data_IF_314003949973
#
_entry.id   IF_314003949973
#
_cell.length_a   1.000
_cell.length_b   1.000
_cell.length_c   1.000
_cell.angle_alpha   90.00
_cell.angle_beta   90.00
_cell.angle_gamma   90.00
#
_symmetry.space_group_name_H-M   'P 1'
#
loop_
_entity.id
_entity.type
_entity.pdbx_description
1 polymer ?
#
# COMPACT_ATOMS: atom_id res chain seq x y z
N UNK A 1 -15.57 -6.18 -33.95
CA UNK A 1 -14.34 -6.90 -33.04
C UNK A 1 -15.05 -6.44 -31.32
N UNK A 2 -15.48 -7.80 -30.85
CA UNK A 2 -15.76 -8.20 -29.48
C UNK A 2 -14.90 -8.53 -28.65
N UNK A 3 -14.48 -7.15 -27.90
CA UNK A 3 -13.34 -7.95 -26.72
C UNK A 3 -14.05 -8.08 -25.81
N UNK A 4 -13.49 -9.26 -25.74
CA UNK A 4 -14.21 -10.61 -24.30
C UNK A 4 -13.03 -9.86 -22.93
N UNK A 5 -13.42 -9.64 -22.02
CA UNK A 5 -12.41 -9.41 -20.58
C UNK A 5 -13.17 -10.66 -19.98
N UNK A 6 -11.43 -11.07 -19.46
CA UNK A 6 -11.38 -12.34 -18.78
C UNK A 6 -12.04 -12.24 -17.32
N UNK A 7 -13.45 -12.70 -16.66
CA UNK A 7 -13.43 -12.49 -15.19
C UNK A 7 -12.57 -13.43 -14.34
N UNK A 8 -12.22 -12.08 -13.50
CA UNK A 8 -11.41 -12.79 -12.19
C UNK A 8 -12.24 -13.23 -11.20
N UNK A 9 -12.17 -14.60 -11.04
CA UNK A 9 -12.81 -15.09 -10.01
C UNK A 9 -11.88 -15.11 -8.64
N UNK A 10 -12.59 -14.83 -7.82
CA UNK A 10 -12.11 -14.72 -6.41
C UNK A 10 -11.87 -16.00 -5.56
N UNK A 11 -10.14 -16.17 -5.70
CA UNK A 11 -9.50 -17.46 -4.55
C UNK A 11 -9.81 -16.75 -3.14
N UNK A 12 -11.13 -17.35 -2.48
CA UNK A 12 -10.95 -16.77 -1.52
C UNK A 12 -12.05 -17.13 -0.39
N UNK A 13 -12.54 -18.55 -0.93
CA UNK A 13 -13.85 -19.41 -0.27
C UNK A 13 -13.06 -19.90 1.07
N UNK A 14 -12.98 -19.33 2.32
CA UNK A 14 -12.16 -19.96 3.75
C UNK A 14 -13.42 -21.40 3.72
N UNK A 15 -12.67 -22.27 4.02
CA UNK A 15 -13.63 -23.70 4.07
C UNK A 15 -13.54 -23.47 5.78
N UNK A 16 -14.31 -23.28 6.55
CA UNK A 16 -14.68 -23.06 8.04
C UNK A 16 -16.08 -23.10 8.22
N UNK A 17 -16.65 -24.22 7.54
CA UNK A 17 -17.97 -24.68 8.22
C UNK A 17 -18.32 -26.02 7.37
N UNK A 18 -17.58 -26.34 7.31
CA UNK A 18 -18.38 -28.14 7.23
C UNK A 18 -19.37 -28.57 7.67
N UNK A 19 -20.58 -28.54 7.61
CA UNK A 19 -21.53 -29.02 8.80
C UNK A 19 -21.54 -30.50 9.14
N UNK A 20 -21.06 -30.89 10.38
CA UNK A 20 -21.10 -32.16 11.29
C UNK A 20 -22.25 -32.82 10.95
N UNK A 21 -23.16 -32.27 9.83
CA UNK A 21 -24.29 -33.35 10.28
C UNK A 21 -24.59 -34.11 8.65
N UNK A 22 -23.56 -34.75 8.14
CA UNK A 22 -23.75 -34.97 6.59
C UNK A 22 -23.46 -36.72 7.13
N UNK A 23 -24.75 -37.60 7.15
CA UNK A 23 -24.88 -38.83 7.47
C UNK A 23 -23.46 -40.05 7.21
N UNK A 24 -22.66 -39.77 6.48
CA UNK A 24 -21.23 -40.39 5.91
C UNK A 24 -20.57 -40.93 6.68
N UNK A 25 -20.58 -39.05 7.39
CA UNK A 25 -18.87 -39.33 8.27
C UNK A 25 -19.71 -39.71 10.13
N UNK A 26 -20.88 -39.79 10.53
CA UNK A 26 -21.27 -40.44 11.32
C UNK A 26 -21.61 -42.52 11.20
N UNK A 27 -21.45 -42.73 10.22
CA UNK A 27 -21.38 -44.10 9.83
C UNK A 27 -19.84 -44.54 9.89
N UNK A 28 -18.82 -43.61 9.19
CA UNK A 28 -17.37 -44.47 8.98
C UNK A 28 -16.75 -44.73 10.62
N UNK A 29 -17.13 -43.59 11.59
CA UNK A 29 -16.77 -43.97 13.13
C UNK A 29 -17.10 -44.89 13.67
N UNK A 30 -18.18 -45.40 13.23
CA UNK A 30 -18.50 -46.87 13.57
C UNK A 30 -17.78 -48.37 12.97
N UNK A 31 -17.23 -48.25 12.30
CA UNK A 31 -16.75 -49.35 11.68
C UNK A 31 -15.21 -50.10 12.92
N UNK A 32 -14.70 -48.87 13.23
CA UNK A 32 -13.86 -49.35 14.35
C UNK A 32 -13.75 -50.14 15.50
N UNK A 33 -15.29 -49.65 16.07
CA UNK A 33 -15.90 -50.41 17.17
C UNK A 33 -16.71 -51.19 17.21
N UNK A 34 -17.12 -51.37 15.92
CA UNK A 34 -18.02 -52.77 15.27
C UNK A 34 -16.83 -53.84 14.86
N UNK A 35 -15.55 -53.49 14.75
CA UNK A 35 -14.51 -54.49 13.86
C UNK A 35 -13.71 -55.26 16.06
N UNK A 36 -13.64 -54.16 16.53
CA UNK A 36 -13.38 -54.35 18.13
C UNK A 36 -14.32 -56.05 19.02
N UNK A 37 -15.95 -54.97 18.52
CA UNK A 37 -16.60 -55.73 19.33
C UNK A 37 -16.95 -57.21 18.77
N UNK A 38 -16.44 -57.58 17.39
CA UNK A 38 -16.14 -58.97 17.15
C UNK A 38 -15.53 -60.04 17.38
N UNK A 39 -14.47 -59.50 17.82
CA UNK A 39 -13.16 -59.96 18.52
C UNK A 39 -13.26 -60.40 20.16
N UNK A 40 -14.25 -59.90 20.31
CA UNK A 40 -14.90 -60.50 21.58
C UNK A 40 -14.80 -62.38 21.90
N UNK A 41 -14.22 -62.80 21.63
CA UNK A 41 -14.49 -64.57 21.88
C UNK A 41 -15.02 -64.33 23.44
N UNK A 42 -16.10 -64.97 23.56
CA UNK A 42 -16.80 -65.70 24.88
C UNK A 42 -15.72 -66.20 25.59
N UNK A 43 -15.36 -66.01 27.06
CA UNK A 43 -14.22 -66.49 27.49
C UNK A 43 -14.76 -68.14 28.32
N UNK A 44 -13.37 -68.84 27.36
CA UNK A 44 -13.25 -69.76 27.62
C UNK A 44 -14.07 -70.73 29.37
N UNK A 45 -14.66 -71.62 28.85
CA UNK A 45 -14.67 -71.90 30.76
C UNK A 45 -13.48 -73.30 30.95
N UNK A 46 -13.06 -72.76 31.91
CA UNK A 46 -11.44 -72.97 32.57
C UNK A 46 -12.43 -74.74 33.06
N UNK A 47 -11.62 -75.56 33.06
CA UNK A 47 -11.00 -76.11 33.05
C UNK A 47 -10.91 -76.79 34.44
N UNK A 48 -11.75 -77.38 35.60
CA UNK A 48 -10.96 -77.95 36.68
C UNK A 48 -9.54 -78.30 37.09
N UNK A 49 -8.61 -77.61 37.60
CA UNK A 49 -7.29 -77.70 37.49
C UNK A 49 -7.38 -79.12 38.77
N UNK A 50 -6.17 -80.12 37.73
CA UNK A 50 -5.62 -80.98 38.79
C UNK A 50 -5.20 -80.67 39.64
N UNK A 51 -6.08 -81.43 41.33
CA UNK A 51 -5.28 -81.31 42.33
C UNK A 51 -4.37 -82.04 42.76
N UNK A 52 -3.20 -80.98 42.79
CA UNK A 52 -1.59 -81.29 42.79
C UNK A 52 -1.28 -81.93 44.39
N UNK A 53 -2.49 -81.91 45.62
CA UNK A 53 -2.23 -82.40 46.55
C UNK A 53 -1.70 -83.90 46.91
N UNK A 54 -1.53 -84.43 45.97
CA UNK A 54 -0.97 -85.82 46.19
C UNK A 54 0.64 -86.08 45.87
N UNK A 55 1.08 -85.08 45.43
CA UNK A 55 2.90 -84.98 45.22
C UNK A 55 3.76 -84.82 47.09
N UNK A 56 2.95 -84.07 47.53
CA UNK A 56 3.58 -83.83 49.14
C UNK A 56 3.32 -84.89 50.02
N UNK A 57 2.88 -85.99 49.32
CA UNK A 57 2.41 -87.27 50.40
C UNK A 57 3.71 -88.41 50.22
N UNK A 58 4.46 -88.21 49.18
CA UNK A 58 6.00 -89.18 49.05
C UNK A 58 6.86 -88.92 49.34
N UNK A 59 6.92 -87.60 50.09
CA UNK A 59 8.18 -87.43 50.69
C UNK A 59 8.48 -87.69 51.83
N UNK A 60 7.39 -88.26 52.91
CA UNK A 60 6.96 -88.85 54.25
C UNK A 60 7.61 -89.99 54.59
N UNK A 61 8.29 -90.89 53.73
CA UNK A 61 8.57 -92.36 53.96
C UNK A 61 9.66 -92.44 54.12
N UNK A 62 10.70 -91.59 55.01
CA UNK A 62 12.02 -91.62 54.87
C UNK A 62 13.06 -92.79 54.43
N UNK A 63 13.63 -92.83 53.12
CA UNK A 63 14.11 -93.84 52.37
C UNK A 63 15.56 -92.69 51.62
N UNK A 64 15.38 -91.54 51.16
CA UNK A 64 16.61 -90.73 50.36
C UNK A 64 16.47 -89.68 50.86
N UNK A 65 16.36 -89.09 52.21
CA UNK A 65 15.62 -87.51 52.67
C UNK A 65 16.57 -86.99 53.14
N UNK A 66 18.16 -87.10 53.14
CA UNK A 66 19.12 -86.20 53.05
C UNK A 66 19.92 -85.77 52.08
N UNK A 67 19.57 -86.64 50.88
CA UNK A 67 20.18 -86.36 49.22
C UNK A 67 19.11 -85.67 48.59
N UNK A 68 17.70 -85.89 49.06
CA UNK A 68 16.72 -85.16 48.18
C UNK A 68 16.85 -83.34 48.97
N UNK A 69 17.07 -83.35 50.42
CA UNK A 69 17.43 -81.83 50.90
C UNK A 69 18.58 -81.17 50.58
N UNK A 70 19.54 -82.03 50.39
CA UNK A 70 20.87 -81.51 50.10
C UNK A 70 20.46 -81.19 48.39
N UNK A 71 19.83 -81.75 47.69
CA UNK A 71 19.49 -81.17 46.07
C UNK A 71 18.62 -80.19 46.26
N UNK A 72 17.71 -80.40 46.89
CA UNK A 72 16.83 -79.09 47.29
C UNK A 72 17.02 -77.62 47.56
N UNK A 73 18.78 -77.59 48.48
CA UNK A 73 19.56 -77.00 48.94
C UNK A 73 19.89 -76.24 47.58
N UNK A 74 20.93 -77.10 47.15
CA UNK A 74 21.62 -76.74 45.68
C UNK A 74 20.19 -76.37 45.09
N UNK A 75 19.38 -76.79 44.54
CA UNK A 75 18.29 -76.04 43.91
C UNK A 75 17.74 -74.72 43.85
N UNK A 76 16.86 -74.22 45.36
CA UNK A 76 17.09 -73.52 46.13
C UNK A 76 17.86 -71.84 45.94
N UNK A 77 19.07 -72.80 46.28
CA UNK A 77 20.00 -71.73 45.95
C UNK A 77 20.83 -71.36 44.51
N UNK A 78 20.56 -72.24 43.45
CA UNK A 78 20.28 -72.05 42.21
C UNK A 78 19.27 -70.78 41.76
N UNK A 79 17.83 -70.89 42.38
CA UNK A 79 16.79 -70.14 41.97
C UNK A 79 16.70 -68.75 42.96
N UNK A 80 17.40 -69.11 43.60
CA UNK A 80 17.69 -67.45 44.62
C UNK A 80 18.82 -66.50 43.67
N UNK A 81 19.45 -66.98 43.10
CA UNK A 81 20.85 -66.53 42.21
C UNK A 81 19.97 -66.58 40.48
N UNK A 82 19.20 -67.24 40.52
CA UNK A 82 18.65 -66.37 39.11
C UNK A 82 17.58 -65.66 39.06
N UNK A 83 16.97 -66.12 40.35
CA UNK A 83 15.96 -64.77 40.87
C UNK A 83 16.57 -63.19 41.28
N UNK A 84 17.92 -63.20 41.60
CA UNK A 84 18.42 -61.91 42.49
C UNK A 84 19.13 -61.46 40.20
N UNK A 85 19.87 -62.38 39.51
CA UNK A 85 20.29 -61.88 38.53
C UNK A 85 18.61 -61.20 37.43
N UNK A 86 17.60 -61.94 37.97
CA UNK A 86 16.61 -61.41 36.99
C UNK A 86 16.13 -60.02 37.38
N UNK A 87 16.08 -60.11 38.45
CA UNK A 87 15.40 -58.84 39.22
C UNK A 87 16.50 -57.54 39.11
N UNK A 88 17.93 -57.55 38.78
CA UNK A 88 18.60 -56.82 38.35
C UNK A 88 18.53 -56.53 36.98
N UNK A 89 18.77 -57.62 35.77
CA UNK A 89 18.17 -57.40 34.87
C UNK A 89 16.34 -56.45 34.55
N UNK A 90 16.04 -56.41 35.26
CA UNK A 90 14.54 -55.78 35.42
C UNK A 90 14.70 -54.84 35.94
N UNK A 91 16.08 -54.25 37.01
CA UNK A 91 15.88 -52.75 37.18
C UNK A 91 16.67 -52.00 36.27
N UNK A 92 17.96 -52.79 35.61
CA UNK A 92 18.66 -52.67 34.32
C UNK A 92 17.53 -52.17 33.53
N UNK A 93 16.65 -52.76 32.84
CA UNK A 93 15.16 -52.31 31.92
C UNK A 93 14.42 -51.24 31.89
N UNK A 94 13.66 -51.18 33.57
CA UNK A 94 12.87 -50.29 33.92
C UNK A 94 13.91 -48.81 33.75
N UNK A 95 15.49 -48.78 34.12
CA UNK A 95 15.94 -47.52 34.54
C UNK A 95 16.24 -47.02 32.98
N UNK A 96 16.53 -47.85 31.75
CA UNK A 96 16.79 -47.59 30.47
C UNK A 96 15.46 -47.12 29.97
N UNK A 97 14.22 -47.71 30.30
CA UNK A 97 12.88 -47.29 29.80
C UNK A 97 12.63 -45.82 30.40
N UNK A 98 12.68 -45.58 31.51
CA UNK A 98 12.54 -43.94 32.08
C UNK A 98 13.74 -43.55 30.98
N UNK A 99 15.22 -43.66 31.04
CA UNK A 99 15.82 -42.42 30.53
C UNK A 99 15.46 -42.30 29.34
N UNK A 100 15.51 -43.67 28.36
CA UNK A 100 14.59 -43.36 27.14
C UNK A 100 13.24 -42.51 26.74
N UNK A 101 12.19 -42.72 28.07
CA UNK A 101 11.15 -41.80 28.10
C UNK A 101 11.63 -40.67 28.14
N UNK A 102 12.74 -39.68 29.19
CA UNK A 102 13.15 -38.59 29.20
C UNK A 102 13.67 -38.30 28.23
N UNK A 103 14.35 -38.94 27.53
CA UNK A 103 15.05 -38.20 26.08
C UNK A 103 13.97 -38.17 25.49
N UNK A 104 13.17 -38.81 25.01
CA UNK A 104 12.19 -38.26 24.07
C UNK A 104 11.40 -37.10 24.68
N UNK A 105 10.68 -37.34 25.52
CA UNK A 105 10.41 -35.77 26.14
C UNK A 105 11.32 -34.62 25.71
N UNK A 106 12.71 -34.44 26.41
CA UNK A 106 13.40 -33.93 25.69
C UNK A 106 13.51 -33.23 24.40
N UNK A 107 13.46 -34.51 23.59
CA UNK A 107 13.43 -34.11 22.07
C UNK A 107 12.04 -33.70 21.93
N UNK A 108 11.29 -33.94 22.11
CA UNK A 108 9.94 -33.22 22.01
C UNK A 108 10.13 -31.53 22.40
N UNK A 109 10.32 -31.74 23.87
CA UNK A 109 10.29 -30.40 24.39
C UNK A 109 11.11 -29.37 23.27
N UNK A 110 12.47 -29.87 22.92
CA UNK A 110 13.61 -28.70 21.89
C UNK A 110 12.77 -28.27 20.86
N UNK A 111 11.98 -29.75 19.92
CA UNK A 111 11.04 -29.34 18.63
C UNK A 111 10.18 -28.62 19.22
N UNK A 112 9.30 -28.46 19.79
CA UNK A 112 8.42 -27.45 20.24
C UNK A 112 8.80 -25.86 20.66
N UNK A 113 10.12 -25.56 21.61
CA UNK A 113 10.48 -24.55 21.63
C UNK A 113 11.41 -24.08 20.13
N UNK A 114 12.40 -25.08 19.17
CA UNK A 114 12.65 -24.32 18.10
C UNK A 114 11.18 -24.07 16.63
N UNK A 115 10.21 -24.76 17.08
CA UNK A 115 8.92 -24.18 16.57
C UNK A 115 8.25 -23.29 16.79
N UNK A 116 8.46 -22.97 17.93
CA UNK A 116 8.21 -21.61 18.58
C UNK A 116 8.71 -20.50 18.52
N UNK A 117 10.16 -20.93 18.43
CA UNK A 117 11.14 -19.71 17.83
C UNK A 117 10.94 -19.22 16.84
N UNK A 118 10.41 -20.77 15.71
CA UNK A 118 10.43 -20.21 14.23
C UNK A 118 9.24 -19.12 13.99
N UNK A 119 8.38 -19.53 14.47
CA UNK A 119 6.60 -19.12 14.58
C UNK A 119 6.75 -17.58 14.82
N UNK A 120 7.53 -17.61 15.76
CA UNK A 120 7.79 -16.00 16.83
C UNK A 120 8.79 -14.94 15.78
N UNK A 121 9.78 -15.35 15.11
CA UNK A 121 10.27 -14.73 14.10
C UNK A 121 9.76 -14.75 12.92
N UNK A 122 9.11 -15.31 12.37
CA UNK A 122 8.17 -15.51 11.34
C UNK A 122 7.09 -13.88 11.51
N UNK A 123 6.31 -14.08 12.73
CA UNK A 123 5.36 -13.09 13.16
C UNK A 123 6.17 -11.66 12.79
N UNK A 124 7.29 -11.61 13.74
CA UNK A 124 8.55 -10.55 13.77
C UNK A 124 8.37 -9.72 12.56
N UNK A 125 9.07 -10.56 11.60
CA UNK A 125 9.15 -10.07 10.18
C UNK A 125 7.78 -10.44 9.13
N UNK A 126 6.53 -11.06 9.59
CA UNK A 126 5.82 -9.87 8.91
C UNK A 126 5.28 -8.59 9.17
N UNK A 127 4.99 -8.43 10.52
CA UNK A 127 5.17 -7.15 11.75
C UNK A 127 6.26 -6.19 11.05
N UNK A 128 7.11 -6.40 10.86
CA UNK A 128 8.24 -5.28 10.17
C UNK A 128 7.95 -5.48 8.68
N UNK A 129 7.66 -5.96 7.76
CA UNK A 129 6.92 -5.96 6.69
C UNK A 129 5.80 -5.28 6.09
N UNK A 130 5.25 -5.68 7.16
CA UNK A 130 4.11 -4.87 7.30
C UNK A 130 4.25 -3.25 7.85
N UNK A 131 4.95 -3.09 8.37
CA UNK A 131 5.55 -1.42 8.93
C UNK A 131 6.31 -0.55 7.62
N UNK A 132 6.98 -1.86 6.78
CA UNK A 132 7.60 -0.91 6.19
C UNK A 132 6.76 -0.39 4.74
N UNK A 133 5.96 -1.64 4.27
CA UNK A 133 4.49 -1.43 3.44
C UNK A 133 3.92 0.08 4.01
N UNK A 134 3.69 -0.22 5.27
CA UNK A 134 3.00 1.37 5.22
C UNK A 134 3.58 2.51 5.07
N UNK A 135 4.64 2.47 5.63
CA UNK A 135 5.31 3.46 5.42
C UNK A 135 5.70 3.87 4.06
N UNK A 136 5.59 3.09 2.89
CA UNK A 136 6.47 3.39 1.65
C UNK A 136 4.71 3.85 0.92
N UNK A 137 3.91 3.59 1.67
CA UNK A 137 2.39 3.89 0.99
C UNK A 137 2.16 5.44 1.79
N UNK A 138 2.78 5.84 3.28
CA UNK A 138 2.72 6.94 3.50
C UNK A 138 3.49 8.16 2.50
N UNK A 139 4.92 7.77 2.40
CA UNK A 139 5.76 8.32 1.63
C UNK A 139 5.08 9.05 0.00
N UNK A 140 4.37 7.66 -0.42
CA UNK A 140 3.71 8.04 -1.68
C UNK A 140 2.61 8.58 -1.80
N UNK A 141 1.88 8.74 -0.76
CA UNK A 141 0.50 9.64 -0.65
C UNK A 141 0.66 11.54 -0.10
N UNK A 142 1.96 10.87 0.06
CA UNK A 142 2.60 12.82 0.93
C UNK A 142 3.05 13.45 -0.38
N UNK A 143 3.77 11.68 -1.54
CA UNK A 143 4.45 12.78 -3.24
C UNK A 143 3.33 13.18 -3.70
N UNK A 144 2.40 12.07 -4.09
CA UNK A 144 1.54 12.03 -4.19
C UNK A 144 0.77 13.59 -4.24
N UNK A 145 0.26 14.44 -2.91
CA UNK A 145 -0.47 15.20 -2.43
C UNK A 145 0.84 16.55 -2.97
N UNK A 146 1.92 16.71 -2.53
CA UNK A 146 2.75 17.45 -2.82
C UNK A 146 2.49 17.76 -4.76
N UNK A 147 2.77 16.75 -5.59
CA UNK A 147 2.49 16.89 -6.97
C UNK A 147 1.26 17.41 -7.80
N UNK A 148 -0.01 17.24 -6.84
CA UNK A 148 -0.94 17.71 -6.70
C UNK A 148 -1.37 19.17 -6.70
N UNK A 149 -0.52 19.36 -5.45
CA UNK A 149 -0.56 20.55 -4.93
C UNK A 149 0.37 22.06 -6.25
N UNK A 150 1.20 21.41 -7.01
CA UNK A 150 2.07 21.76 -7.55
C UNK A 150 1.19 22.35 -8.88
N UNK A 151 0.80 20.80 -9.44
CA UNK A 151 -0.42 20.79 -10.56
C UNK A 151 -1.22 22.08 -10.53
N UNK A 152 -2.09 21.95 -9.32
CA UNK A 152 -3.14 22.86 -8.98
C UNK A 152 -2.25 24.19 -8.88
N UNK A 153 -1.42 24.85 -8.35
CA UNK A 153 -0.70 26.05 -8.63
C UNK A 153 0.07 26.32 -9.48
N UNK A 154 0.59 25.67 -10.53
CA UNK A 154 0.68 25.96 -12.47
C UNK A 154 -0.49 26.34 -12.91
N UNK A 155 -1.59 25.20 -12.75
CA UNK A 155 -3.10 25.99 -13.36
C UNK A 155 -3.76 27.14 -13.20
N UNK A 156 -3.56 27.65 -11.81
CA UNK A 156 -3.77 29.08 -11.55
C UNK A 156 -2.73 29.96 -12.14
N UNK A 157 -1.61 29.55 -12.11
CA UNK A 157 -0.90 30.17 -12.59
C UNK A 157 -0.59 30.61 -14.33
N UNK A 158 -1.09 29.19 -14.86
CA UNK A 158 -2.06 29.61 -16.03
C UNK A 158 -3.21 30.45 -16.71
N UNK A 159 -3.95 30.30 -15.38
CA UNK A 159 -5.04 30.81 -15.94
C UNK A 159 -5.17 32.71 -16.24
N UNK A 160 -5.61 32.96 -17.45
CA UNK A 160 -5.80 34.50 -17.89
C UNK A 160 -5.80 34.89 -16.47
N UNK A 161 -4.83 36.07 -16.28
CA UNK A 161 -5.42 37.26 -15.11
C UNK A 161 -6.11 38.84 -16.07
N UNK A 162 -6.92 39.60 -15.16
CA UNK A 162 -7.29 41.05 -15.78
C UNK A 162 -6.37 41.30 -15.92
N UNK A 163 -6.71 42.05 -17.18
CA UNK A 163 -5.40 42.93 -17.52
C UNK A 163 -5.26 44.48 -16.43
N UNK A 164 -4.68 44.47 -15.59
CA UNK A 164 -4.25 45.40 -14.82
C UNK A 164 -3.99 47.08 -15.77
N UNK A 165 -4.32 47.34 -17.07
CA UNK A 165 -4.44 48.60 -17.39
C UNK A 165 -5.77 48.82 -17.71
N UNK A 166 -6.29 47.93 -18.44
CA UNK A 166 -7.97 48.04 -18.69
C UNK A 166 -9.10 47.53 -17.52
N UNK A 167 -8.27 46.72 -16.79
CA UNK A 167 -9.12 45.86 -15.55
C UNK A 167 -9.91 45.43 -15.57
N UNK A 168 -9.55 44.32 -16.72
CA UNK A 168 -10.43 43.04 -17.50
C UNK A 168 -11.26 44.00 -18.31
N UNK A 169 -11.54 45.09 -18.63
CA UNK A 169 -12.72 45.87 -19.82
C UNK A 169 -12.48 45.74 -21.33
N UNK A 170 -11.08 45.45 -21.54
CA UNK A 170 -10.65 45.12 -23.18
C UNK A 170 -10.92 46.53 -23.68
N UNK A 171 -11.21 47.56 -23.53
CA UNK A 171 -11.33 48.79 -23.88
C UNK A 171 -9.83 49.95 -23.12
N UNK A 172 -9.77 50.95 -24.36
CA UNK A 172 -8.88 51.99 -24.21
C UNK A 172 -9.16 53.04 -23.01
N UNK A 173 -8.67 53.06 -21.61
CA UNK A 173 -9.29 53.41 -20.64
C UNK A 173 -9.11 55.10 -21.07
N UNK A 174 -8.26 56.11 -22.48
CA UNK A 174 -8.16 56.91 -22.30
C UNK A 174 -9.04 57.41 -23.66
N UNK A 175 -10.13 56.47 -24.24
CA UNK A 175 -11.02 56.93 -24.92
C UNK A 175 -12.32 56.39 -24.72
N UNK A 176 -12.35 55.24 -23.63
CA UNK A 176 -13.14 54.37 -23.10
C UNK A 176 -13.95 53.41 -24.54
N UNK A 177 -13.10 53.31 -25.33
CA UNK A 177 -13.27 52.17 -26.23
C UNK A 177 -13.83 52.90 -27.86
N UNK A 178 -13.97 54.16 -27.87
CA UNK A 178 -14.18 55.27 -28.93
C UNK A 178 -13.31 54.81 -30.21
N UNK A 179 -12.21 55.21 -29.53
CA UNK A 179 -11.08 55.33 -30.16
C UNK A 179 -10.57 56.84 -30.87
N UNK A 180 -11.27 57.54 -30.50
CA UNK A 180 -11.38 58.93 -30.11
C UNK A 180 -11.26 59.75 -29.10
N UNK A 181 -10.73 60.91 -29.57
CA UNK A 181 -11.24 62.45 -28.04
C UNK A 181 -11.52 63.52 -28.67
N UNK A 182 -12.58 63.70 -27.86
CA UNK A 182 -12.93 65.77 -28.45
C UNK A 182 -11.90 66.03 -28.11
N UNK A 183 -11.31 66.96 -29.11
CA UNK A 183 -10.34 67.96 -28.51
C UNK A 183 -11.12 69.60 -28.72
N UNK A 184 -10.80 70.39 -28.00
CA UNK A 184 -11.78 71.88 -28.31
C UNK A 184 -10.54 72.75 -29.07
N UNK A 185 -11.01 73.08 -30.15
CA UNK A 185 -9.92 73.48 -31.01
C UNK A 185 -10.34 75.21 -30.68
N UNK A 186 -9.75 76.58 -30.17
CA UNK A 186 -10.19 77.54 -29.57
C UNK A 186 -9.95 78.45 -30.97
N UNK A 187 -10.85 79.67 -31.09
CA UNK A 187 -10.02 80.63 -32.51
C UNK A 187 -9.62 81.09 -31.88
N UNK A 188 -8.44 81.79 -32.54
CA UNK A 188 -7.47 83.23 -31.86
C UNK A 188 -8.19 84.40 -32.13
N UNK A 189 -9.65 84.49 -32.70
CA UNK A 189 -10.11 85.79 -33.20
C UNK A 189 -12.01 85.09 -33.13
N UNK A 190 -12.65 86.36 -32.57
CA UNK A 190 -14.03 85.91 -33.11
C UNK A 190 -14.70 86.40 -34.03
N UNK A 191 -14.52 86.41 -34.95
CA UNK A 191 -15.16 86.93 -36.42
C UNK A 191 -16.05 86.00 -37.87
N UNK A 192 -16.56 86.32 -38.59
CA UNK A 192 -17.33 85.52 -39.60
C UNK A 192 -16.71 85.12 -40.77
N UNK A 193 -15.43 85.39 -40.38
CA UNK A 193 -14.53 85.39 -41.99
C UNK A 193 -13.28 84.78 -41.91
N UNK A 194 -13.20 83.66 -40.70
CA UNK A 194 -11.80 83.24 -40.79
C UNK A 194 -12.45 81.29 -41.20
N UNK A 195 -11.27 81.05 -42.25
CA UNK A 195 -11.70 79.71 -43.04
C UNK A 195 -11.06 78.82 -42.43
N UNK A 196 -10.88 79.07 -41.03
CA UNK A 196 -10.15 77.74 -40.07
C UNK A 196 -11.46 76.89 -39.32
N UNK A 197 -11.02 75.86 -39.14
CA UNK A 197 -11.82 74.90 -38.52
C UNK A 197 -12.05 75.20 -37.05
N UNK A 198 -12.72 75.49 -36.68
CA UNK A 198 -12.71 75.75 -34.55
C UNK A 198 -13.73 75.32 -34.01
N UNK A 199 -14.18 75.05 -32.93
CA UNK A 199 -14.96 73.97 -31.81
C UNK A 199 -14.50 72.74 -31.77
N UNK A 200 -14.99 72.03 -31.23
CA UNK A 200 -15.06 70.74 -31.02
C UNK A 200 -15.02 69.52 -31.96
N UNK A 201 -13.59 69.15 -32.14
CA UNK A 201 -13.15 67.78 -33.67
C UNK A 201 -12.73 66.91 -33.07
N UNK A 202 -13.16 65.51 -33.24
CA UNK A 202 -12.34 64.34 -33.12
C UNK A 202 -11.10 64.35 -33.33
N UNK A 203 -10.27 63.81 -32.25
CA UNK A 203 -8.96 63.27 -32.44
C UNK A 203 -8.58 61.98 -32.78
N UNK A 204 -7.91 61.63 -32.98
CA UNK A 204 -7.36 59.93 -32.75
C UNK A 204 -6.84 59.64 -31.18
N UNK A 205 -7.07 58.84 -30.54
CA UNK A 205 -6.53 58.45 -29.26
C UNK A 205 -5.31 57.89 -29.22
N UNK A 206 -4.22 58.57 -28.71
CA UNK A 206 -3.15 58.13 -28.45
C UNK A 206 -2.56 56.72 -27.79
N UNK A 207 -3.45 56.57 -27.05
CA UNK A 207 -3.39 55.50 -25.83
C UNK A 207 -4.18 54.21 -26.45
N UNK A 208 -4.48 54.12 -28.13
CA UNK A 208 -4.70 53.23 -28.78
C UNK A 208 -4.57 52.91 -30.21
N UNK A 209 -3.09 53.70 -30.41
CA UNK A 209 -2.53 53.66 -31.53
C UNK A 209 -3.21 55.04 -32.70
N UNK A 210 -3.87 55.37 -32.26
CA UNK A 210 -4.80 56.88 -33.18
C UNK A 210 -3.83 57.78 -32.93
N UNK A 211 -4.10 58.50 -34.25
CA UNK A 211 -3.29 59.67 -34.01
C UNK A 211 -4.17 61.27 -34.09
N UNK A 212 -3.47 62.28 -33.04
CA UNK A 212 -3.67 63.43 -33.13
C UNK A 212 -3.49 64.16 -34.80
N UNK A 213 -4.39 64.31 -35.58
CA UNK A 213 -4.25 65.38 -36.39
C UNK A 213 -3.37 66.56 -36.15
N UNK A 214 -2.51 66.97 -36.43
CA UNK A 214 -1.83 68.09 -36.89
C UNK A 214 -2.31 68.46 -38.41
N UNK A 215 -2.46 69.62 -38.32
CA UNK A 215 -3.24 70.50 -39.67
C UNK A 215 -3.01 70.14 -40.78
N UNK A 216 -2.03 68.83 -41.11
CA UNK A 216 -1.51 68.15 -42.23
C UNK A 216 -1.94 66.59 -42.52
N UNK A 217 -2.13 66.23 -41.46
CA UNK A 217 -2.40 64.68 -41.57
C UNK A 217 -3.79 64.26 -41.35
N UNK A 218 -4.58 63.09 -42.30
CA UNK A 218 -5.72 62.42 -42.10
C UNK A 218 -6.19 62.30 -40.65
N UNK A 219 -7.32 62.10 -40.42
CA UNK A 219 -7.48 61.28 -39.14
C UNK A 219 -7.35 60.05 -38.99
N UNK A 220 -6.57 59.45 -38.26
CA UNK A 220 -6.42 57.86 -38.18
C UNK A 220 -6.93 58.06 -36.34
N UNK A 221 -8.30 57.17 -36.92
CA UNK A 221 -8.78 56.85 -35.95
C UNK A 221 -8.25 55.66 -34.75
N UNK A 222 -8.22 55.86 -33.64
CA UNK A 222 -7.22 54.23 -32.57
C UNK A 222 -8.47 53.25 -32.89
N UNK A 223 -7.79 52.31 -32.30
CA UNK A 223 -8.80 51.30 -32.22
C UNK A 223 -9.28 50.89 -31.39
N UNK A 224 -9.70 51.69 -30.21
CA UNK A 224 -9.96 51.90 -28.71
C UNK A 224 -10.34 50.42 -28.30
N UNK A 225 -9.28 49.67 -28.25
CA UNK A 225 -8.79 48.49 -28.09
C UNK A 225 -7.38 48.74 -26.63
N UNK A 226 -7.97 48.22 -25.80
CA UNK A 226 -6.53 48.27 -24.66
C UNK A 226 -4.96 47.53 -25.43
N UNK A 227 -4.10 48.39 -25.52
CA UNK A 227 -2.48 48.01 -26.48
C UNK A 227 -1.99 47.06 -25.21
N UNK A 228 -2.45 46.80 -24.33
CA UNK A 228 -1.64 45.64 -23.31
C UNK A 228 -2.28 44.60 -23.81
N UNK A 229 -3.62 44.31 -23.83
CA UNK A 229 -4.34 43.04 -24.47
C UNK A 229 -5.09 42.60 -25.61
N UNK A 230 -4.68 43.87 -26.05
CA UNK A 230 -5.35 43.83 -27.77
C UNK A 230 -6.95 43.82 -27.78
N UNK A 231 -7.68 43.97 -26.62
CA UNK A 231 -9.24 43.97 -26.79
C UNK A 231 -9.44 42.85 -25.98
N UNK A 232 -8.96 41.88 -25.19
CA UNK A 232 -9.40 40.66 -24.81
C UNK A 232 -9.69 40.78 -23.57
N UNK A 233 -9.33 42.33 -22.37
CA UNK A 233 -9.61 42.41 -21.41
C UNK A 233 -8.48 41.46 -20.15
N UNK A 234 -8.29 40.34 -20.73
CA UNK A 234 -7.31 39.47 -19.92
C UNK A 234 -5.68 38.89 -20.78
N UNK A 235 -5.25 39.10 -19.74
CA UNK A 235 -4.07 38.60 -20.19
C UNK A 235 -3.10 37.25 -19.52
N UNK A 236 -2.81 36.45 -20.95
CA UNK A 236 -2.38 35.39 -20.59
C UNK A 236 -0.48 34.92 -20.08
N UNK A 237 -0.78 34.85 -18.92
CA UNK A 237 0.96 35.15 -18.77
C UNK A 237 1.90 33.98 -19.84
N UNK A 238 2.75 34.56 -20.06
CA UNK A 238 3.38 33.41 -21.15
C UNK A 238 4.41 33.06 -19.78
N UNK A 239 4.48 31.76 -19.78
CA UNK A 239 5.38 31.02 -19.34
C UNK A 239 5.94 30.18 -20.51
N UNK A 240 7.19 31.04 -20.62
CA UNK A 240 8.43 30.12 -21.23
C UNK A 240 8.55 29.35 -21.08
N UNK A 241 7.54 27.96 -22.06
CA UNK A 241 7.89 26.66 -21.51
C UNK A 241 9.49 25.91 -22.53
N UNK A 242 10.39 27.15 -22.75
CA UNK A 242 11.66 26.82 -23.08
C UNK A 242 12.67 27.27 -22.60
N UNK A 243 12.63 28.26 -21.77
CA UNK A 243 13.61 28.89 -20.68
C UNK A 243 14.02 27.66 -19.92
N UNK A 244 15.32 27.14 -19.91
CA UNK A 244 15.42 26.17 -18.20
C UNK A 244 16.20 27.08 -17.35
N UNK A 245 16.32 28.51 -17.95
CA UNK A 245 16.00 29.62 -16.87
C UNK A 245 15.55 30.88 -16.40
N UNK A 246 14.74 30.55 -15.57
CA UNK A 246 13.52 31.15 -15.47
C UNK A 246 13.75 32.99 -15.11
N UNK A 247 13.73 33.45 -16.14
CA UNK A 247 14.06 34.81 -16.35
C UNK A 247 13.08 34.74 -17.41
N UNK A 248 11.85 35.63 -16.55
CA UNK A 248 10.93 35.98 -17.45
C UNK A 248 11.24 37.06 -18.33
N UNK A 249 11.46 37.03 -19.40
CA UNK A 249 11.83 38.11 -20.57
C UNK A 249 10.79 39.07 -20.07
N UNK A 250 10.48 40.39 -19.06
CA UNK A 250 10.09 41.03 -19.15
C UNK A 250 9.93 41.76 -20.09
N UNK A 251 8.70 41.71 -20.74
CA UNK A 251 8.44 42.24 -22.30
C UNK A 251 9.03 43.28 -21.92
N UNK A 252 10.35 43.50 -22.85
CA UNK A 252 10.67 44.85 -22.56
C UNK A 252 9.90 45.75 -23.61
N UNK A 253 8.82 47.06 -23.08
CA UNK A 253 8.35 48.15 -23.87
C UNK A 253 9.62 48.54 -23.85
N UNK A 254 9.48 49.39 -25.29
CA UNK A 254 10.48 50.03 -25.45
C UNK A 254 12.03 49.94 -25.51
N UNK A 255 12.94 50.12 -26.81
CA UNK A 255 13.24 51.01 -27.28
C UNK A 255 12.66 51.12 -28.64
N UNK A 256 11.86 52.14 -29.03
CA UNK A 256 11.55 52.62 -30.14
C UNK A 256 12.84 53.68 -30.77
N UNK A 257 13.70 52.66 -31.58
CA UNK A 257 14.77 53.34 -32.18
C UNK A 257 14.72 54.86 -32.67
N UNK A 258 14.82 55.86 -31.40
CA UNK A 258 15.44 57.20 -31.95
C UNK A 258 16.70 57.28 -32.85
N UNK A 259 16.16 56.82 -34.27
CA UNK A 259 17.35 57.35 -34.88
C UNK A 259 17.51 58.59 -35.49
N UNK A 260 18.44 59.16 -34.25
CA UNK A 260 19.08 60.33 -34.63
C UNK A 260 19.83 60.56 -36.27
N UNK A 261 18.66 61.64 -36.83
CA UNK A 261 19.18 62.08 -37.86
C UNK A 261 20.13 63.35 -37.98
N UNK A 262 21.50 63.01 -37.85
CA UNK A 262 23.04 64.05 -37.61
C UNK A 262 22.68 64.11 -39.04
N UNK A 263 21.89 65.20 -39.96
CA UNK A 263 22.44 66.61 -40.92
C UNK A 263 23.43 66.79 -40.41
N UNK A 264 24.62 66.63 -41.38
CA UNK A 264 26.01 67.52 -41.54
C UNK A 264 25.67 68.40 -42.57
N UNK A 265 25.40 69.62 -42.14
CA UNK A 265 26.17 70.98 -43.41
C UNK A 265 27.60 71.08 -43.46
#
# INVERSE_FOLDING_TARGET
>A
KLRWHPVVMPLGLKYETLSRSSPCIVAAHNLRQWSLDRYRLVPERKSSEPNFAHLDRIDLIGGNGRWRQKRAEEEFARRAIEEEKKLRELQEAEEKRRQRKLAFQARRRRQQEEEDRRRKEERERQRQETVRMEELRRIEEQRDRVRREQEEKEWLARQPKPCEVCSGSGKCVACLGVGTNPALFLASECGYKTPKDYGRRPQGCDGCYGFKQNLLAELKKGTGRCPNCDGWGKIRPDIDLTSPMGRTKRNSIAQAATGFFNSSV
#
